data_IF_762286786365
#
_entry.id   IF_762286786365
#
_cell.length_a   1.000
_cell.length_b   1.000
_cell.length_c   1.000
_cell.angle_alpha   90.00
_cell.angle_beta   90.00
_cell.angle_gamma   90.00
#
_symmetry.space_group_name_H-M   'P 1'
#
loop_
_entity.id
_entity.type
_entity.pdbx_description
1 polymer ?
#
# COMPACT_ATOMS: atom_id res chain seq x y z
N UNK A 1 -26.15 22.42 -24.00
CA UNK A 1 -25.77 21.08 -23.65
C UNK A 1 -25.03 20.35 -23.76
N UNK A 2 -24.64 20.18 -24.86
CA UNK A 2 -23.02 19.26 -24.77
C UNK A 2 -21.76 19.42 -24.22
N UNK A 3 -21.79 21.03 -24.29
CA UNK A 3 -20.60 21.74 -23.72
C UNK A 3 -20.51 21.56 -21.98
N UNK A 4 -21.97 21.74 -21.18
CA UNK A 4 -22.00 21.47 -19.72
C UNK A 4 -21.72 19.99 -19.50
N UNK A 5 -22.13 19.19 -20.17
CA UNK A 5 -21.78 17.49 -19.87
C UNK A 5 -20.48 17.45 -20.09
N UNK A 6 -19.55 18.06 -20.97
CA UNK A 6 -18.30 17.29 -20.86
C UNK A 6 -17.40 18.56 -19.94
N UNK A 7 -17.58 19.92 -19.40
CA UNK A 7 -17.01 19.83 -17.81
C UNK A 7 -17.61 19.24 -16.93
N UNK A 8 -18.80 18.92 -16.65
CA UNK A 8 -19.23 18.15 -15.55
C UNK A 8 -17.53 16.55 -15.51
N UNK A 9 -18.13 16.13 -16.92
CA UNK A 9 -16.98 14.55 -16.98
C UNK A 9 -15.61 15.21 -16.68
N UNK A 10 -15.00 16.18 -16.62
CA UNK A 10 -13.57 16.79 -16.53
C UNK A 10 -13.59 17.01 -15.46
N UNK A 11 -14.37 17.47 -14.63
CA UNK A 11 -14.28 18.30 -13.21
C UNK A 11 -14.33 16.61 -11.99
N UNK A 12 -14.89 15.54 -12.84
CA UNK A 12 -15.14 14.37 -11.48
C UNK A 12 -13.70 14.10 -11.88
N UNK A 13 -12.96 13.68 -13.30
CA UNK A 13 -11.48 12.99 -13.15
C UNK A 13 -10.45 13.66 -12.02
N UNK A 14 -10.26 15.39 -12.35
CA UNK A 14 -9.20 15.70 -11.19
C UNK A 14 -9.87 15.96 -9.87
N UNK A 15 -10.51 15.09 -9.05
CA UNK A 15 -10.97 15.08 -7.98
C UNK A 15 -10.07 13.87 -7.52
N UNK A 16 -10.41 12.89 -8.59
CA UNK A 16 -9.73 11.77 -7.83
C UNK A 16 -7.98 11.34 -8.33
N UNK A 17 -7.41 11.77 -9.16
CA UNK A 17 -6.20 12.56 -9.02
C UNK A 17 -5.76 12.67 -7.89
N UNK A 18 -6.22 13.63 -7.08
CA UNK A 18 -5.89 14.42 -5.87
C UNK A 18 -5.88 13.74 -5.22
N UNK A 19 -6.52 12.82 -4.80
CA UNK A 19 -6.35 11.86 -3.75
C UNK A 19 -5.05 10.67 -4.14
N UNK A 20 -5.11 10.15 -5.28
CA UNK A 20 -4.19 9.32 -5.96
C UNK A 20 -2.75 9.97 -5.11
N UNK A 21 -2.59 11.63 -5.69
CA UNK A 21 -1.25 12.15 -4.99
C UNK A 21 -0.27 11.96 -4.15
N UNK A 22 -1.81 11.98 -3.13
CA UNK A 22 -0.94 11.75 -1.45
C UNK A 22 -1.01 10.73 -1.02
N UNK A 23 -1.07 9.54 -1.30
CA UNK A 23 -0.90 8.11 -1.05
C UNK A 23 0.05 7.63 -2.25
N UNK A 24 0.28 7.99 -3.53
CA UNK A 24 1.82 7.42 -4.40
C UNK A 24 2.66 7.52 -3.07
N UNK A 25 3.60 6.77 -3.49
CA UNK A 25 4.96 6.92 -2.36
C UNK A 25 5.54 5.25 -2.24
N UNK A 26 6.72 5.21 -1.11
CA UNK A 26 7.06 4.32 -0.99
C UNK A 26 6.83 4.13 0.88
N UNK A 27 6.54 3.08 0.94
CA UNK A 27 6.11 2.45 2.05
C UNK A 27 6.71 1.24 3.49
N UNK A 28 7.21 1.83 4.17
CA UNK A 28 8.27 0.47 4.97
C UNK A 28 7.98 0.09 6.23
N UNK A 29 7.99 -1.00 6.94
CA UNK A 29 8.45 -1.06 8.23
C UNK A 29 9.30 -2.34 8.08
N UNK A 30 10.50 -1.77 8.95
CA UNK A 30 11.29 -2.78 9.69
C UNK A 30 11.11 -3.22 11.44
N UNK A 31 11.04 -4.79 11.20
CA UNK A 31 11.28 -5.41 12.95
C UNK A 31 12.34 -5.94 12.93
N UNK A 32 13.21 -5.85 13.84
CA UNK A 32 14.63 -6.14 14.20
C UNK A 32 14.57 -6.61 15.80
N UNK A 33 14.47 -7.75 16.32
CA UNK A 33 15.73 -7.91 17.59
C UNK A 33 16.67 -8.15 17.37
N UNK A 34 17.71 -7.87 18.18
CA UNK A 34 19.23 -7.33 18.34
C UNK A 34 19.90 -8.02 17.72
N UNK A 35 19.36 -9.56 17.91
CA UNK A 35 20.81 -10.37 16.47
C UNK A 35 19.59 -12.24 15.90
N UNK A 36 18.64 -12.21 16.06
CA UNK A 36 17.79 -13.20 15.87
C UNK A 36 17.25 -12.96 14.26
N UNK A 37 16.13 -12.35 14.17
CA UNK A 37 14.91 -11.91 13.62
C UNK A 37 14.81 -10.67 12.76
N UNK A 38 15.04 -10.82 11.41
CA UNK A 38 14.65 -9.38 10.78
C UNK A 38 13.47 -9.84 9.84
N UNK A 39 12.38 -8.51 9.74
CA UNK A 39 11.03 -8.85 8.62
C UNK A 39 11.45 -7.21 8.63
N UNK A 40 11.34 -6.76 6.90
CA UNK A 40 11.53 -6.06 6.15
C UNK A 40 10.05 -5.84 5.34
N UNK A 41 9.41 -4.83 5.55
CA UNK A 41 7.70 -4.79 4.23
C UNK A 41 8.30 -3.44 3.50
N UNK A 42 8.18 -3.31 2.70
CA UNK A 42 8.47 -2.46 1.45
C UNK A 42 7.07 -2.60 0.76
N UNK A 43 6.47 -1.97 0.05
CA UNK A 43 5.78 -1.22 -0.50
C UNK A 43 5.45 0.08 -1.38
N UNK A 44 5.50 -0.05 -2.47
CA UNK A 44 5.28 1.11 -3.32
C UNK A 44 4.12 0.98 -4.03
N UNK A 45 3.40 2.11 -3.90
CA UNK A 45 2.32 2.65 -4.68
C UNK A 45 2.75 3.70 -5.86
N UNK A 46 2.41 3.28 -7.33
CA UNK A 46 3.05 3.75 -8.31
C UNK A 46 1.30 5.05 -8.91
N UNK A 47 2.24 5.99 -9.34
CA UNK A 47 1.05 7.07 -9.76
C UNK A 47 0.07 6.52 -10.97
N UNK A 48 0.77 5.60 -11.41
CA UNK A 48 0.07 5.15 -12.83
C UNK A 48 -1.42 3.49 -12.08
N UNK A 49 -1.54 3.86 -10.71
CA UNK A 49 -2.43 2.93 -10.28
C UNK A 49 -1.84 1.53 -9.95
N UNK A 50 -0.48 1.28 -10.20
CA UNK A 50 -0.03 0.07 -10.16
C UNK A 50 0.75 -0.22 -8.72
N UNK A 51 1.04 -1.18 -8.04
CA UNK A 51 1.86 -1.91 -6.91
C UNK A 51 2.50 -2.53 -6.94
N UNK A 52 3.88 -2.65 -6.09
CA UNK A 52 4.82 -3.52 -5.72
C UNK A 52 4.77 -3.75 -4.68
N UNK A 53 5.24 -4.86 -3.74
CA UNK A 53 5.47 -5.18 -2.24
C UNK A 53 6.19 -5.85 -2.41
N UNK A 54 7.71 -6.08 -1.81
CA UNK A 54 8.11 -6.91 -1.29
C UNK A 54 8.16 -7.59 0.23
N UNK A 55 8.23 -8.17 0.49
CA UNK A 55 8.32 -8.80 2.06
C UNK A 55 9.89 -9.59 2.07
N UNK A 56 10.72 -9.15 2.60
CA UNK A 56 11.93 -10.33 3.59
C UNK A 56 12.03 -10.51 4.50
N UNK A 57 12.04 -11.98 5.21
CA UNK A 57 12.24 -12.46 6.32
C UNK A 57 13.82 -12.90 6.63
N UNK A 58 14.32 -12.70 7.52
CA UNK A 58 15.61 -13.50 7.65
C UNK A 58 15.65 -13.64 9.36
N UNK A 59 15.36 -15.10 9.69
CA UNK A 59 15.02 -15.29 11.10
C UNK A 59 16.06 -16.63 11.31
N UNK A 60 17.14 -16.44 11.82
CA UNK A 60 18.46 -17.38 12.06
C UNK A 60 17.89 -19.31 12.37
N UNK A 61 16.98 -19.15 13.21
CA UNK A 61 16.47 -20.45 13.77
C UNK A 61 15.34 -20.90 12.57
N UNK A 62 15.00 -20.42 11.58
CA UNK A 62 14.00 -20.34 10.30
C UNK A 62 14.49 -21.44 9.63
N UNK A 63 13.51 -22.37 8.71
CA UNK A 63 14.26 -23.46 8.05
C UNK A 63 13.39 -22.74 6.83
N UNK A 64 13.31 -22.32 5.46
CA UNK A 64 14.67 -21.63 5.18
C UNK A 64 14.50 -20.28 6.62
N UNK A 65 16.32 -20.00 6.56
CA UNK A 65 16.26 -18.82 7.32
C UNK A 65 15.71 -17.40 6.97
N UNK A 66 16.10 -17.50 5.17
CA UNK A 66 16.04 -16.41 4.67
C UNK A 66 14.28 -16.79 4.07
N UNK A 67 13.95 -16.02 3.82
CA UNK A 67 12.50 -16.15 2.82
C UNK A 67 12.07 -14.94 2.59
N UNK A 68 12.18 -14.85 0.59
CA UNK A 68 11.23 -13.43 -0.02
C UNK A 68 10.01 -13.90 -0.17
N UNK A 69 9.19 -12.65 0.05
CA UNK A 69 7.77 -12.80 -0.72
C UNK A 69 7.42 -11.87 -1.35
N UNK A 70 6.82 -12.07 -2.85
CA UNK A 70 6.58 -10.74 -3.67
C UNK A 70 5.02 -10.62 -3.70
N UNK A 71 4.33 -9.73 -4.01
CA UNK A 71 3.09 -9.28 -4.50
C UNK A 71 2.93 -8.10 -5.91
N UNK A 72 2.24 -7.90 -6.62
CA UNK A 72 2.23 -6.95 -7.35
C UNK A 72 1.02 -6.81 -7.86
N UNK A 73 0.75 -5.65 -8.74
CA UNK A 73 -1.06 -5.35 -9.13
C UNK A 73 -1.39 -3.85 -8.70
N UNK A 74 -2.70 -3.60 -8.84
CA UNK A 74 -3.26 -1.96 -8.99
C UNK A 74 -3.74 -1.95 -7.57
N UNK A 75 -3.92 -0.37 -7.67
CA UNK A 75 -4.55 -0.02 -6.44
C UNK A 75 -5.73 1.07 -6.87
N UNK A 76 -6.57 0.98 -5.84
CA UNK A 76 -7.30 2.44 -5.97
C UNK A 76 -7.99 3.42 -4.36
N UNK A 77 -7.93 4.26 -4.32
CA UNK A 77 -8.33 5.03 -3.50
C UNK A 77 -9.80 5.88 -3.42
N UNK A 78 -10.55 5.64 -2.07
CA UNK A 78 -11.85 6.18 -1.74
C UNK A 78 -11.68 6.61 -0.50
N UNK A 79 -11.82 7.61 -0.11
CA UNK A 79 -12.12 7.90 1.50
C UNK A 79 -11.46 7.99 2.23
N UNK A 80 -10.11 7.50 1.37
CA UNK A 80 -8.63 7.39 2.12
C UNK A 80 -8.63 5.97 2.60
N UNK A 81 -9.27 5.35 1.74
CA UNK A 81 -8.86 3.57 1.95
C UNK A 81 -8.68 2.90 0.78
N UNK A 82 -7.41 2.55 0.51
CA UNK A 82 -6.31 1.79 -0.78
C UNK A 82 -7.34 0.54 -0.47
N UNK A 83 -7.56 0.28 -1.69
CA UNK A 83 -7.63 -1.29 -1.83
C UNK A 83 -7.14 -1.44 -2.88
N UNK A 84 -6.53 -2.83 -2.79
CA UNK A 84 -5.91 -3.31 -3.29
C UNK A 84 -6.44 -4.58 -4.52
N UNK A 85 -5.53 -4.72 -5.62
CA UNK A 85 -6.37 -5.86 -6.76
C UNK A 85 -5.14 -6.63 -6.96
N UNK A 86 -5.68 -7.80 -8.07
CA UNK A 86 -4.27 -8.48 -8.57
C UNK A 86 -4.90 -9.55 -9.30
N UNK A 87 -4.77 -9.12 -10.44
CA UNK A 87 -5.32 -9.90 -12.12
C UNK A 87 -4.02 -11.65 -11.75
N UNK A 88 -4.56 -12.85 -11.67
CA UNK A 88 -3.93 -13.92 -11.66
C UNK A 88 -3.76 -14.38 -13.14
N UNK A 89 -3.59 -13.51 -13.97
CA UNK A 89 -2.84 -13.76 -15.15
C UNK A 89 -1.78 -12.49 -15.99
N UNK A 90 -1.73 -11.90 -15.12
CA UNK A 90 -1.06 -10.51 -15.65
C UNK A 90 0.37 -10.47 -14.33
N UNK A 91 -0.49 -10.66 -13.12
CA UNK A 91 0.00 -10.28 -11.83
C UNK A 91 0.78 -11.32 -11.16
N UNK A 92 0.60 -12.68 -11.39
CA UNK A 92 1.40 -13.73 -10.55
C UNK A 92 1.70 -14.10 -11.86
N UNK A 93 3.35 -14.59 -11.49
CA UNK A 93 4.64 -14.91 -11.87
C UNK A 93 5.55 -15.76 -10.58
N UNK A 94 6.06 -16.74 -11.25
CA UNK A 94 7.02 -17.47 -10.34
C UNK A 94 7.91 -16.79 -9.17
N UNK A 95 8.04 -15.73 -9.14
CA UNK A 95 8.67 -14.77 -8.35
C UNK A 95 7.04 -14.18 -7.37
N UNK A 96 6.19 -13.44 -8.25
CA UNK A 96 5.14 -12.06 -7.55
C UNK A 96 3.57 -13.68 -7.30
N UNK A 97 3.87 -13.72 -6.09
CA UNK A 97 2.69 -14.62 -5.58
C UNK A 97 1.71 -14.66 -4.50
N UNK A 98 1.88 -13.36 -4.36
CA UNK A 98 1.04 -12.73 -3.19
C UNK A 98 0.11 -12.23 -3.67
N UNK A 99 -1.39 -12.41 -2.99
CA UNK A 99 -2.51 -12.32 -3.49
C UNK A 99 -3.06 -10.88 -2.41
N UNK A 100 -2.78 -10.12 -3.36
CA UNK A 100 -3.70 -8.61 -2.71
C UNK A 100 -5.23 -8.27 -2.91
N UNK A 101 -5.83 -9.39 -3.29
CA UNK A 101 -7.15 -8.84 -4.08
C UNK A 101 -8.31 -8.75 -2.98
N UNK A 102 -8.04 -8.64 -1.74
CA UNK A 102 -9.21 -8.48 -0.73
C UNK A 102 -8.86 -7.82 0.43
N UNK A 103 -7.42 -7.18 -0.08
CA UNK A 103 -6.42 -5.89 0.87
C UNK A 103 -7.21 -4.82 0.72
N UNK A 104 -7.56 -4.01 2.11
CA UNK A 104 -7.67 -2.58 2.40
C UNK A 104 -6.88 -2.09 3.17
N UNK A 105 -6.12 -1.20 3.14
CA UNK A 105 -4.96 0.31 3.77
C UNK A 105 -6.19 1.68 4.01
N UNK A 106 -5.99 1.94 5.26
CA UNK A 106 -6.36 3.05 5.18
C UNK A 106 -5.10 4.19 5.56
N UNK A 107 -5.18 5.13 4.57
CA UNK A 107 -4.07 6.08 4.76
C UNK A 107 -4.70 7.25 5.89
N UNK A 108 -3.36 7.19 6.71
CA UNK A 108 -3.51 8.10 7.76
C UNK A 108 -2.61 8.98 7.43
N UNK A 109 -2.93 10.11 7.57
CA UNK A 109 -2.08 11.86 7.21
C UNK A 109 -2.22 12.68 8.03
N UNK A 110 -1.80 13.35 8.25
CA UNK A 110 -2.15 14.91 9.21
C UNK A 110 -2.89 15.88 8.05
N UNK A 111 -3.98 16.01 9.02
CA UNK A 111 -4.75 16.81 8.08
C UNK A 111 -4.21 18.16 8.46
N UNK A 112 -4.63 19.31 7.52
CA UNK A 112 -4.35 20.90 7.31
C UNK A 112 -4.89 21.20 8.01
N UNK A 113 -6.25 20.70 8.83
CA UNK A 113 -6.96 21.38 9.66
C UNK A 113 -6.65 21.07 10.59
N UNK A 114 -6.02 20.05 10.64
CA UNK A 114 -5.13 19.98 12.25
C UNK A 114 -3.64 20.73 12.67
N UNK A 115 -4.08 21.68 13.56
CA UNK A 115 -2.99 22.58 13.92
C UNK A 115 -1.76 22.25 14.81
N UNK A 116 -2.65 21.37 15.82
CA UNK A 116 -1.19 21.12 17.04
C UNK A 116 0.07 20.26 16.50
N UNK A 117 1.29 20.82 17.05
CA UNK A 117 2.73 20.13 16.68
C UNK A 117 2.99 18.92 17.03
N UNK A 118 2.25 17.88 17.08
CA UNK A 118 1.96 16.92 17.21
C UNK A 118 2.37 16.23 15.65
N UNK A 119 3.95 15.68 15.20
CA UNK A 119 4.44 14.57 13.98
C UNK A 119 3.67 13.98 13.83
N UNK A 120 2.48 13.58 13.25
CA UNK A 120 2.04 12.60 12.28
C UNK A 120 2.47 11.73 11.47
N UNK A 121 3.22 11.30 11.21
CA UNK A 121 3.93 10.01 10.21
C UNK A 121 2.99 9.48 9.27
N UNK A 122 2.80 9.96 8.37
CA UNK A 122 2.41 9.55 6.94
C UNK A 122 2.28 8.15 7.11
N UNK A 123 1.04 7.00 7.22
CA UNK A 123 1.12 5.85 7.19
C UNK A 123 0.09 5.07 6.14
N UNK A 124 -0.15 3.81 6.23
CA UNK A 124 -1.16 2.88 5.57
C UNK A 124 -1.27 1.88 6.65
N UNK A 125 -2.60 2.18 6.99
CA UNK A 125 -2.77 0.93 8.88
C UNK A 125 -3.44 -0.37 7.19
N UNK A 126 -3.40 -1.06 7.74
CA UNK A 126 -4.02 -2.30 6.63
C UNK A 126 -5.20 -2.56 7.77
N UNK A 127 -6.02 -2.92 7.34
CA UNK A 127 -7.55 -3.09 7.84
C UNK A 127 -8.31 -4.60 7.35
N UNK A 128 -7.90 -4.83 6.24
CA UNK A 128 -8.58 -6.41 6.51
C UNK A 128 -7.21 -6.63 4.83
N UNK A 129 -7.08 -7.93 4.90
CA UNK A 129 -5.98 -8.89 3.88
C UNK A 129 -6.69 -10.42 4.16
N UNK A 130 -6.37 -10.86 3.23
CA UNK A 130 -6.17 -12.46 3.05
C UNK A 130 -4.69 -13.01 3.86
N UNK A 131 -4.03 -12.48 3.55
CA UNK A 131 -2.86 -12.54 3.69
C UNK A 131 -2.57 -12.02 5.45
N UNK A 132 -2.69 -13.21 5.92
CA UNK A 132 -2.89 -13.42 7.49
C UNK A 132 -1.95 -12.71 8.41
N UNK A 133 -0.94 -12.17 7.80
CA UNK A 133 0.16 -11.59 8.83
C UNK A 133 0.08 -10.17 8.17
N UNK A 134 -0.74 -9.87 7.25
CA UNK A 134 -0.83 -7.77 7.02
C UNK A 134 -1.60 -7.03 7.58
N UNK A 135 -3.00 -8.20 8.29
CA UNK A 135 -3.60 -8.06 9.28
C UNK A 135 -3.30 -6.86 10.12
N UNK A 136 -3.49 -6.02 10.54
CA UNK A 136 -3.08 -4.62 11.51
C UNK A 136 -1.82 -4.39 11.13
N UNK A 137 -1.03 -4.40 10.40
CA UNK A 137 0.25 -3.50 10.21
C UNK A 137 -0.06 -2.17 9.57
N UNK A 138 0.99 -1.47 10.02
CA UNK A 138 1.02 -0.44 9.67
C UNK A 138 2.26 -0.14 9.05
N UNK A 139 2.71 0.33 7.84
CA UNK A 139 3.86 0.65 6.59
C UNK A 139 3.74 2.09 6.85
N UNK A 140 4.84 2.50 7.12
CA UNK A 140 5.26 4.52 6.70
C UNK A 140 6.24 5.06 6.03
N UNK A 141 5.26 5.79 5.24
CA UNK A 141 5.89 6.69 4.51
C UNK A 141 7.46 7.37 4.46
N UNK A 142 8.04 6.88 3.09
CA UNK A 142 9.51 6.96 3.57
C UNK A 142 9.67 8.57 2.83
#
# INVERSE_FOLDING_TARGET
MKAIVTIIFFITNLASFAQAEKVVGNYTLQLENKETHLLKYNLTLNPDGTFFFHYYSNIKSGIPPESNKYGKGNWTIANNVVSFFADKEKDFDDKHALDFTNTKARLIIKSPRNKTDKIIKTKLQFLASDIFWMKSIDLFKV
#
